data_IF_155338569035
#
_entry.id   IF_155338569035
#
_cell.length_a   1.000
_cell.length_b   1.000
_cell.length_c   1.000
_cell.angle_alpha   90.00
_cell.angle_beta   90.00
_cell.angle_gamma   90.00
#
_symmetry.space_group_name_H-M   'P 1'
#
loop_
_entity.id
_entity.type
_entity.pdbx_description
1 polymer ?
#
# COMPACT_ATOMS: atom_id res chain seq x y z
N UNK A 1 5.00 7.23 29.62
CA UNK A 1 6.54 7.79 28.95
C UNK A 1 6.33 7.93 27.43
N UNK A 2 6.26 8.72 26.35
CA UNK A 2 6.06 8.32 25.08
C UNK A 2 6.82 7.67 24.44
N UNK A 3 5.91 6.97 23.40
CA UNK A 3 6.75 6.58 21.85
C UNK A 3 5.62 6.97 20.87
N UNK A 4 5.88 8.24 20.34
CA UNK A 4 5.59 8.78 18.80
C UNK A 4 6.13 7.75 18.23
N UNK A 5 6.24 7.28 16.93
CA UNK A 5 6.74 6.76 16.23
C UNK A 5 7.07 7.14 14.39
N UNK A 6 7.27 6.36 12.90
CA UNK A 6 6.75 7.60 12.11
C UNK A 6 6.62 6.14 10.68
N UNK A 7 5.52 6.21 9.84
CA UNK A 7 5.97 4.52 8.95
C UNK A 7 6.85 5.53 7.71
N UNK A 8 7.45 4.92 7.02
CA UNK A 8 8.41 4.25 5.93
C UNK A 8 7.77 3.71 4.92
N UNK A 9 7.79 4.55 3.67
CA UNK A 9 6.97 3.62 2.44
C UNK A 9 8.40 2.83 1.51
N UNK A 10 8.32 1.54 1.04
CA UNK A 10 9.12 1.14 0.47
C UNK A 10 8.21 0.77 -1.44
N UNK A 11 9.58 0.91 -2.30
CA UNK A 11 9.06 0.25 -4.00
C UNK A 11 9.91 -0.96 -3.81
N UNK A 12 9.07 -2.37 -3.97
CA UNK A 12 9.46 -3.51 -3.83
C UNK A 12 9.57 -3.62 -5.62
N UNK A 13 11.09 -4.10 -6.14
CA UNK A 13 11.41 -4.98 -7.23
C UNK A 13 11.91 -6.33 -7.11
N UNK A 14 10.78 -7.01 -7.08
CA UNK A 14 10.95 -8.93 -6.99
C UNK A 14 11.84 -9.64 -7.89
N UNK A 15 13.25 -10.06 -7.60
CA UNK A 15 13.86 -10.97 -8.65
C UNK A 15 13.25 -12.18 -7.74
N UNK A 16 12.33 -13.17 -8.94
CA UNK A 16 11.56 -14.47 -8.77
C UNK A 16 12.58 -15.64 -9.22
N UNK A 17 12.62 -16.30 -8.38
CA UNK A 17 13.16 -17.73 -8.37
C UNK A 17 11.79 -18.78 -9.11
N UNK A 18 11.88 -19.51 -10.33
CA UNK A 18 10.73 -20.01 -11.00
C UNK A 18 10.08 -21.35 -10.56
N UNK A 19 9.19 -21.80 -10.90
CA UNK A 19 8.31 -22.81 -9.81
C UNK A 19 7.05 -22.55 -11.00
N UNK A 20 6.99 -23.66 -12.15
CA UNK A 20 6.04 -23.14 -12.77
C UNK A 20 4.88 -24.62 -12.63
N UNK A 21 3.37 -23.75 -12.66
CA UNK A 21 2.64 -24.45 -13.44
C UNK A 21 0.86 -23.84 -13.46
N UNK A 22 0.17 -23.63 -14.69
CA UNK A 22 -0.59 -22.74 -14.96
C UNK A 22 -0.25 -21.77 -15.70
N UNK A 23 -0.52 -21.85 -17.06
CA UNK A 23 -0.23 -20.50 -18.53
C UNK A 23 -2.02 -19.93 -18.35
N UNK A 24 -1.90 -18.90 -17.42
CA UNK A 24 -2.48 -18.16 -17.78
C UNK A 24 -1.86 -16.74 -17.94
N UNK A 25 -1.98 -16.41 -19.48
CA UNK A 25 -0.88 -15.06 -19.90
C UNK A 25 -1.94 -14.30 -20.00
N UNK A 26 -2.70 -13.73 -18.78
CA UNK A 26 -2.80 -12.62 -18.42
C UNK A 26 -1.32 -11.57 -18.85
N UNK A 27 -2.03 -10.60 -19.77
CA UNK A 27 -1.09 -9.46 -20.17
C UNK A 27 -0.99 -8.86 -19.06
N UNK A 28 0.15 -8.77 -18.22
CA UNK A 28 0.83 -8.02 -17.15
C UNK A 28 1.14 -7.03 -17.41
N UNK A 29 -0.13 -5.75 -17.65
CA UNK A 29 -0.20 -4.85 -17.64
C UNK A 29 1.24 -4.33 -16.50
N UNK A 30 2.20 -4.08 -16.54
CA UNK A 30 3.30 -3.80 -15.95
C UNK A 30 3.01 -2.43 -14.67
N UNK A 31 1.69 -2.47 -14.31
CA UNK A 31 0.89 -1.24 -12.86
C UNK A 31 1.80 -1.77 -12.09
N UNK A 32 2.66 -0.53 -11.85
CA UNK A 32 2.97 -0.68 -10.42
C UNK A 32 1.95 0.06 -9.11
N UNK A 33 2.43 -0.88 -8.02
CA UNK A 33 1.70 -0.74 -6.55
C UNK A 33 1.98 0.01 -5.47
N UNK A 34 1.19 1.21 -5.35
CA UNK A 34 1.15 1.88 -3.69
C UNK A 34 1.25 1.05 -2.71
N UNK A 35 2.06 0.34 -2.08
CA UNK A 35 1.73 -0.26 -0.94
C UNK A 35 1.63 0.23 0.71
N UNK A 36 1.03 -0.19 1.26
CA UNK A 36 0.53 0.62 2.80
C UNK A 36 1.03 -1.06 3.67
N UNK A 37 1.69 -1.00 4.85
CA UNK A 37 2.24 -1.38 5.47
C UNK A 37 2.53 -1.06 6.72
N UNK A 38 2.10 -2.14 7.73
CA UNK A 38 1.75 -1.89 9.49
C UNK A 38 3.02 -1.33 10.02
N UNK A 39 2.49 -0.67 11.37
CA UNK A 39 3.87 0.22 12.14
C UNK A 39 3.21 0.14 13.53
N UNK A 40 3.94 0.30 14.61
CA UNK A 40 3.96 0.74 15.83
C UNK A 40 3.33 2.07 16.25
N UNK A 41 3.48 2.83 15.35
CA UNK A 41 3.29 4.27 15.20
C UNK A 41 1.87 5.13 15.30
N UNK A 42 1.35 4.82 14.20
CA UNK A 42 0.17 5.56 13.74
C UNK A 42 -0.61 5.24 14.04
N UNK A 43 -1.80 6.41 14.72
CA UNK A 43 -3.41 5.85 15.04
C UNK A 43 -3.57 5.32 13.39
N UNK A 44 -4.81 4.84 13.87
CA UNK A 44 -5.68 3.94 12.60
C UNK A 44 -6.75 5.56 11.89
N UNK A 45 -7.11 6.32 12.73
CA UNK A 45 -7.51 7.48 12.47
C UNK A 45 -6.55 8.62 11.32
N UNK A 46 -4.98 8.23 11.76
CA UNK A 46 -4.23 9.47 10.63
C UNK A 46 -4.13 8.17 9.50
N UNK A 47 -3.28 7.21 9.80
CA UNK A 47 -3.89 6.00 8.67
C UNK A 47 -5.25 6.28 7.91
N UNK A 48 -6.37 6.49 8.01
CA UNK A 48 -6.90 6.40 7.43
C UNK A 48 -7.62 7.97 6.74
N UNK A 49 -7.02 9.09 7.71
CA UNK A 49 -7.21 10.54 6.61
C UNK A 49 -6.02 10.64 5.49
N UNK A 50 -4.98 9.60 6.21
CA UNK A 50 -4.00 9.77 4.51
C UNK A 50 -4.42 9.41 3.21
N UNK A 51 -5.11 7.99 3.54
CA UNK A 51 -5.80 7.20 2.62
C UNK A 51 -7.17 8.21 1.83
N UNK A 52 -7.91 8.56 2.48
CA UNK A 52 -8.16 9.46 1.93
C UNK A 52 -7.76 10.99 1.12
N UNK A 53 -6.91 11.99 1.89
CA UNK A 53 -6.31 12.76 1.29
C UNK A 53 -5.21 12.47 0.02
N UNK A 54 -4.78 11.26 0.02
CA UNK A 54 -3.67 11.11 -0.67
C UNK A 54 -4.05 9.61 -1.96
N UNK A 55 -4.62 8.77 -1.53
CA UNK A 55 -4.67 7.90 -2.26
C UNK A 55 -6.30 8.39 -2.55
N UNK A 56 -7.22 8.98 -2.30
CA UNK A 56 -8.47 9.49 -2.94
C UNK A 56 -9.31 8.40 -2.43
N UNK A 57 -9.58 7.87 -1.36
CA UNK A 57 -10.41 6.22 -0.83
C UNK A 57 -11.56 7.22 -0.20
N UNK A 58 -12.94 6.46 -0.32
CA UNK A 58 -13.61 7.08 0.70
C UNK A 58 -13.24 6.20 2.22
N UNK A 59 -14.12 7.32 3.10
CA UNK A 59 -13.78 6.81 4.38
C UNK A 59 -14.09 5.34 4.50
N UNK A 60 -15.24 4.46 4.22
CA UNK A 60 -15.00 2.94 4.34
C UNK A 60 -14.45 2.00 3.30
N UNK A 61 -13.65 2.46 2.13
CA UNK A 61 -12.14 1.87 1.22
C UNK A 61 -11.12 1.98 2.39
N UNK A 62 -11.09 3.11 3.33
CA UNK A 62 -9.60 3.87 4.10
C UNK A 62 -9.84 2.90 5.46
N UNK A 63 -10.89 2.77 5.95
CA UNK A 63 -10.89 1.71 7.12
C UNK A 63 -10.66 0.19 6.85
N UNK A 64 -11.19 -0.28 5.63
CA UNK A 64 -10.60 -1.17 5.54
C UNK A 64 -9.34 -1.80 5.51
N UNK A 65 -8.85 -0.86 4.31
CA UNK A 65 -7.68 -1.17 4.34
C UNK A 65 -6.85 -0.70 5.38
N UNK A 66 -7.16 0.06 6.24
CA UNK A 66 -6.34 0.10 7.65
C UNK A 66 -6.59 -1.15 8.07
N UNK A 67 -7.99 -1.88 8.39
CA UNK A 67 -7.87 -3.18 9.31
C UNK A 67 -7.15 -4.55 8.72
N UNK A 68 -7.13 -4.51 7.47
CA UNK A 68 -6.22 -5.22 6.12
C UNK A 68 -5.00 -4.91 6.77
N UNK A 69 -4.05 -3.63 6.80
CA UNK A 69 -2.92 -3.64 7.30
C UNK A 69 -2.33 -4.19 8.33
N UNK A 70 -3.98 -4.09 9.25
CA UNK A 70 -3.44 -4.44 10.90
C UNK A 70 -3.35 -5.94 10.82
N UNK A 71 -4.12 -6.40 10.85
CA UNK A 71 -3.91 -7.90 10.15
C UNK A 71 -3.05 -8.66 9.54
N UNK A 72 -3.22 -8.56 8.46
CA UNK A 72 -1.82 -8.65 7.20
C UNK A 72 -0.91 -8.24 7.40
N UNK A 73 -0.40 -7.27 8.00
CA UNK A 73 1.02 -6.32 7.95
C UNK A 73 1.08 -5.63 6.46
N UNK A 74 0.22 -5.99 5.47
CA UNK A 74 0.41 -4.45 4.40
C UNK A 74 -0.83 -5.29 3.65
N UNK A 75 -1.29 -3.85 2.84
CA UNK A 75 -2.21 -3.77 1.61
C UNK A 75 -2.04 -2.90 0.83
N UNK A 76 -2.39 -3.19 -0.07
CA UNK A 76 -2.17 -2.52 -1.83
C UNK A 76 -3.34 -1.45 -1.85
N UNK A 77 -3.11 0.12 -1.73
CA UNK A 77 -3.80 0.79 -2.07
C UNK A 77 -4.27 1.32 -3.09
N UNK A 78 -3.32 1.43 -3.68
CA UNK A 78 -3.69 1.73 -5.51
C UNK A 78 -2.69 1.22 -6.14
N UNK A 79 -2.84 0.93 -7.60
CA UNK A 79 -2.19 0.61 -8.70
C UNK A 79 -2.43 1.31 -10.05
N UNK A 80 -1.24 1.81 -10.46
CA UNK A 80 -1.31 2.90 -11.78
C UNK A 80 -0.01 2.85 -12.20
N UNK A 81 0.15 3.74 -13.27
CA UNK A 81 1.90 4.38 -13.62
C UNK A 81 2.80 5.06 -12.56
N UNK A 82 3.89 4.79 -12.82
CA UNK A 82 4.97 5.85 -11.93
C UNK A 82 4.51 7.01 -11.58
N UNK A 83 4.10 7.54 -12.99
CA UNK A 83 4.06 9.21 -12.67
C UNK A 83 3.00 9.53 -11.88
N UNK A 84 1.90 8.62 -11.86
CA UNK A 84 0.62 9.05 -11.02
C UNK A 84 1.11 8.46 -9.60
N UNK A 85 1.54 7.49 -9.49
CA UNK A 85 2.06 6.69 -7.97
C UNK A 85 3.15 7.43 -7.02
N UNK A 86 4.38 7.73 -7.71
CA UNK A 86 5.52 8.49 -7.18
C UNK A 86 5.00 9.83 -6.49
N UNK A 87 3.90 10.71 -6.37
CA UNK A 87 3.59 11.93 -5.81
C UNK A 87 2.84 11.61 -4.67
N UNK A 88 2.11 10.18 -4.57
CA UNK A 88 1.70 9.60 -3.49
C UNK A 88 2.40 9.19 -2.47
N UNK A 89 3.60 8.83 -2.74
CA UNK A 89 4.60 8.36 -2.03
C UNK A 89 5.55 9.01 -1.31
N UNK A 90 5.72 10.10 -1.74
CA UNK A 90 6.23 11.74 -0.82
C UNK A 90 5.93 12.20 0.29
N UNK A 91 4.14 12.41 0.21
CA UNK A 91 3.45 12.89 0.88
C UNK A 91 3.77 12.87 2.64
#
# INVERSE_FOLDING_TARGET
MKRQRKYNIYCESSQTEKQTDVLLLEEENEENKLVLYNDDVNTFDFVIESLIEVCKHTLEQAEQCTMLVHYKGKCTVKTGDMETLMPMHQK
#
